data_IF_145956225938
#
_entry.id   IF_145956225938
#
_cell.length_a   1.000
_cell.length_b   1.000
_cell.length_c   1.000
_cell.angle_alpha   90.00
_cell.angle_beta   90.00
_cell.angle_gamma   90.00
#
_symmetry.space_group_name_H-M   'P 1'
#
loop_
_entity.id
_entity.type
_entity.pdbx_description
1 polymer ?
#
# COMPACT_ATOMS: atom_id res chain seq x y z
N UNK A 1 -22.27 1.95 -11.24
CA UNK A 1 -20.78 2.07 -10.10
C UNK A 1 -20.35 3.14 -10.55
N UNK A 2 -20.21 3.91 -9.35
CA UNK A 2 -19.55 5.40 -9.00
C UNK A 2 -18.30 5.38 -9.18
N UNK A 3 -17.68 6.59 -9.40
CA UNK A 3 -15.90 6.14 -9.49
C UNK A 3 -15.55 6.08 -8.17
N UNK A 4 -16.57 6.31 -7.48
CA UNK A 4 -16.09 6.23 -5.81
C UNK A 4 -16.53 4.79 -4.85
N UNK A 5 -17.38 4.45 -6.05
CA UNK A 5 -17.44 2.88 -5.58
C UNK A 5 -16.25 2.08 -6.05
N UNK A 6 -16.04 2.58 -7.57
CA UNK A 6 -14.66 1.61 -7.63
C UNK A 6 -13.00 1.85 -7.31
N UNK A 7 -13.19 3.11 -6.58
CA UNK A 7 -12.13 3.59 -5.72
C UNK A 7 -11.64 2.59 -4.59
N UNK A 8 -12.79 2.45 -3.78
CA UNK A 8 -13.41 1.71 -2.66
C UNK A 8 -12.81 0.30 -2.86
N UNK A 9 -13.64 -0.44 -3.72
CA UNK A 9 -13.47 -1.59 -3.99
C UNK A 9 -11.57 -2.06 -4.32
N UNK A 10 -11.21 -1.04 -4.98
CA UNK A 10 -9.53 -1.14 -5.65
C UNK A 10 -8.77 -1.30 -3.98
N UNK A 11 -8.53 0.18 -3.87
CA UNK A 11 -8.35 -0.08 -2.06
C UNK A 11 -8.23 -0.92 -1.18
N UNK A 12 -9.83 -1.67 -0.73
CA UNK A 12 -10.36 -2.91 -0.58
C UNK A 12 -9.71 -4.11 -0.49
N UNK A 13 -9.66 -4.44 -1.87
CA UNK A 13 -8.57 -5.39 -2.75
C UNK A 13 -7.25 -5.58 -2.37
N UNK A 14 -6.38 -4.36 -2.46
CA UNK A 14 -5.23 -4.17 -2.18
C UNK A 14 -5.33 -4.78 -0.62
N UNK A 15 -5.58 -3.71 0.29
CA UNK A 15 -5.66 -4.11 2.05
C UNK A 15 -6.17 -5.56 2.53
N UNK A 16 -6.96 -6.12 1.50
CA UNK A 16 -7.57 -7.60 1.49
C UNK A 16 -6.17 -8.76 1.39
N UNK A 17 -5.25 -8.43 0.15
CA UNK A 17 -4.37 -9.17 -0.04
C UNK A 17 -3.09 -9.26 0.79
N UNK A 18 -3.07 -7.66 1.42
CA UNK A 18 -1.67 -7.16 2.44
C UNK A 18 -1.94 -8.29 3.61
N UNK A 19 -3.24 -8.27 4.12
CA UNK A 19 -4.06 -8.76 5.39
C UNK A 19 -3.54 -10.58 5.45
N UNK A 20 -4.15 -10.67 4.06
CA UNK A 20 -4.30 -12.16 3.59
C UNK A 20 -2.59 -12.67 3.81
N UNK A 21 -1.49 -12.14 3.60
CA UNK A 21 -0.16 -12.44 4.00
C UNK A 21 0.37 -11.73 5.14
N UNK A 22 -0.68 -11.29 6.26
CA UNK A 22 -0.25 -10.53 7.84
C UNK A 22 0.51 -9.81 7.64
N UNK A 23 0.62 -8.88 6.70
CA UNK A 23 1.03 -7.79 6.57
C UNK A 23 0.69 -6.73 8.01
N UNK A 24 1.45 -5.98 8.69
CA UNK A 24 1.90 -5.37 9.46
C UNK A 24 1.48 -3.90 9.73
N UNK A 25 0.84 -3.59 10.56
CA UNK A 25 0.82 -2.02 10.79
C UNK A 25 -0.14 -1.68 9.30
N UNK A 26 -1.22 -1.61 8.91
CA UNK A 26 -1.60 -1.44 7.36
C UNK A 26 -1.84 -0.11 7.74
N UNK A 27 -1.93 1.37 7.35
CA UNK A 27 -2.70 2.58 7.22
C UNK A 27 -2.75 2.61 5.86
N UNK A 28 -3.91 3.56 5.59
CA UNK A 28 -4.26 4.31 4.52
C UNK A 28 -4.06 5.79 4.62
N UNK A 29 -3.57 6.27 3.88
CA UNK A 29 -3.43 8.16 3.90
C UNK A 29 -4.06 8.29 2.63
N UNK A 30 -5.31 9.25 3.05
CA UNK A 30 -5.76 9.89 2.08
C UNK A 30 -5.75 11.47 1.53
N UNK A 31 -4.90 11.28 0.74
CA UNK A 31 -4.23 12.56 -0.31
C UNK A 31 -5.28 13.09 -0.98
N UNK A 32 -6.38 13.13 -1.82
CA UNK A 32 -7.10 13.32 -2.80
C UNK A 32 -7.46 14.93 -2.29
N UNK A 33 -7.19 15.41 -1.18
CA UNK A 33 -7.52 16.95 -0.82
C UNK A 33 -6.20 17.86 -1.11
N UNK A 34 -5.18 16.69 -1.15
CA UNK A 34 -3.67 17.75 -0.65
C UNK A 34 -3.66 18.15 -2.47
N UNK A 35 -3.61 18.66 -2.52
CA UNK A 35 -3.60 19.64 -4.31
C UNK A 35 -1.99 19.36 -4.70
N UNK A 36 -0.61 18.96 -3.93
CA UNK A 36 0.58 18.67 -4.45
C UNK A 36 1.08 17.19 -4.36
N UNK A 37 -0.16 16.41 -3.88
CA UNK A 37 0.00 15.15 -4.48
C UNK A 37 -0.58 14.49 -5.40
N UNK A 38 0.61 13.88 -6.04
CA UNK A 38 0.22 12.73 -7.04
C UNK A 38 -0.44 11.66 -7.19
N UNK A 39 -0.62 11.30 -6.15
CA UNK A 39 -1.54 9.95 -5.44
C UNK A 39 -2.96 10.26 -4.80
N UNK A 40 -3.89 9.40 -5.30
CA UNK A 40 -5.00 10.14 -3.82
C UNK A 40 -5.05 9.63 -2.88
N UNK A 41 -4.12 8.05 -2.85
CA UNK A 41 -3.74 7.79 -1.27
C UNK A 41 -2.48 6.88 -1.08
N UNK A 42 -1.89 7.10 -0.23
CA UNK A 42 -0.85 5.62 0.02
C UNK A 42 -1.81 4.74 0.70
N UNK A 43 -1.03 3.26 0.26
CA UNK A 43 -1.21 1.84 1.61
C UNK A 43 0.21 1.81 1.61
N UNK A 44 0.04 1.91 3.21
CA UNK A 44 1.39 1.69 3.66
C UNK A 44 1.43 0.31 4.53
N UNK A 45 2.03 -0.76 4.81
CA UNK A 45 2.13 -1.57 5.82
C UNK A 45 4.10 -1.91 5.91
N UNK A 46 3.96 -2.91 7.09
CA UNK A 46 5.39 -3.48 7.53
C UNK A 46 5.35 -4.89 7.67
N UNK A 47 6.45 -5.29 6.64
CA UNK A 47 6.75 -6.60 6.87
C UNK A 47 7.69 -7.10 7.35
N UNK A 48 7.58 -8.42 7.75
CA UNK A 48 8.83 -8.68 8.99
C UNK A 48 9.77 -9.48 8.55
N UNK A 49 10.01 -9.72 7.29
CA UNK A 49 11.40 -9.85 6.83
C UNK A 49 11.36 -9.71 5.31
N UNK A 50 12.63 -9.68 4.56
CA UNK A 50 12.67 -9.49 3.05
C UNK A 50 11.55 -10.47 2.29
N UNK A 51 12.15 -11.67 3.06
CA UNK A 51 11.04 -12.78 2.03
C UNK A 51 9.68 -12.16 2.08
N UNK A 52 9.08 -11.80 3.61
CA UNK A 52 7.92 -11.46 3.94
C UNK A 52 7.38 -10.39 3.06
N UNK A 53 8.07 -9.53 2.40
CA UNK A 53 8.02 -8.05 1.96
C UNK A 53 7.65 -8.67 0.21
N UNK A 54 8.26 -9.31 -0.32
CA UNK A 54 8.13 -9.91 -1.66
C UNK A 54 7.24 -10.86 -1.47
N UNK A 55 6.73 -11.29 -0.16
CA UNK A 55 5.11 -12.15 -0.58
C UNK A 55 4.20 -11.32 -0.26
N UNK A 56 4.03 -10.26 0.09
CA UNK A 56 3.33 -8.86 0.35
C UNK A 56 2.97 -8.91 -1.03
N UNK A 57 4.02 -8.15 -1.87
CA UNK A 57 4.20 -8.02 -3.04
C UNK A 57 3.48 -8.31 -4.22
N UNK A 58 3.92 -9.97 -4.28
CA UNK A 58 3.57 -11.07 -5.10
C UNK A 58 1.82 -10.85 -5.03
N UNK A 59 1.86 -10.82 -3.65
CA UNK A 59 -0.22 -11.55 -3.44
C UNK A 59 -0.93 -10.09 -3.77
N UNK A 60 -0.09 -8.95 -3.29
CA UNK A 60 -0.79 -8.08 -4.00
C UNK A 60 -1.27 -7.59 -5.56
N UNK A 61 -0.28 -8.05 -6.38
CA UNK A 61 -0.11 -7.91 -7.65
C UNK A 61 -0.91 -8.78 -7.90
N UNK A 62 -1.18 -10.07 -7.52
CA UNK A 62 -1.48 -11.17 -7.69
C UNK A 62 -2.98 -10.83 -7.97
N UNK A 63 -3.40 -10.66 -6.99
CA UNK A 63 -5.24 -10.59 -6.44
C UNK A 63 -5.50 -9.23 -7.00
N UNK A 64 -4.52 -8.35 -7.20
CA UNK A 64 -5.17 -7.02 -7.77
C UNK A 64 -5.95 -7.77 -9.79
N UNK A 65 -5.16 -8.32 -9.72
CA UNK A 65 -4.84 -8.44 -11.29
C UNK A 65 -5.74 -9.77 -11.23
N UNK A 66 -6.25 -10.68 -11.04
CA UNK A 66 -7.08 -11.65 -10.68
C UNK A 66 -8.97 -11.09 -9.89
N UNK A 67 -8.81 -10.47 -9.47
CA UNK A 67 -10.14 -9.45 -9.18
C UNK A 67 -9.94 -8.27 -9.76
N UNK A 68 -9.85 -7.17 -10.66
CA UNK A 68 -9.98 -6.41 -10.95
C UNK A 68 -8.99 -6.01 -12.50
N UNK A 69 -8.27 -7.12 -12.84
CA UNK A 69 -7.74 -7.45 -13.91
C UNK A 69 -6.66 -6.22 -15.01
N UNK A 70 -6.16 -5.68 -13.58
CA UNK A 70 -5.08 -4.17 -13.08
C UNK A 70 -3.87 -4.63 -12.90
N UNK A 71 -3.12 -4.19 -13.42
CA UNK A 71 -1.26 -4.70 -13.72
C UNK A 71 -0.74 -3.17 -13.17
N UNK A 72 0.17 -3.49 -12.39
CA UNK A 72 0.82 -1.73 -11.75
C UNK A 72 1.59 -1.16 -13.02
N UNK A 73 1.50 0.24 -12.78
CA UNK A 73 1.99 1.17 -13.61
C UNK A 73 3.48 0.87 -13.81
N UNK A 74 4.02 0.62 -12.42
CA UNK A 74 5.32 0.60 -12.36
C UNK A 74 5.47 -0.15 -10.47
N UNK A 75 6.60 -0.57 -10.37
CA UNK A 75 7.06 -1.51 -8.87
C UNK A 75 8.57 -1.59 -9.16
N UNK A 76 8.52 -1.22 -7.88
CA UNK A 76 10.30 -0.67 -7.16
C UNK A 76 10.72 -1.67 -6.29
N UNK A 77 11.86 -2.45 -6.11
CA UNK A 77 12.55 -3.13 -4.84
C UNK A 77 13.46 -2.29 -4.60
N UNK A 78 13.91 -1.41 -2.94
CA UNK A 78 14.53 -0.69 -2.85
C UNK A 78 15.46 -1.64 -2.05
N UNK A 79 16.59 -1.17 -1.99
CA UNK A 79 17.55 -1.92 -1.08
C UNK A 79 17.26 -3.38 -0.47
N UNK A 80 17.28 -4.25 -1.29
CA UNK A 80 17.17 -5.79 -1.06
C UNK A 80 15.93 -5.88 -0.70
N UNK A 81 14.50 -5.32 -0.43
CA UNK A 81 13.77 -5.65 -0.11
C UNK A 81 12.99 -5.24 1.44
N UNK A 82 13.93 -4.14 1.72
CA UNK A 82 13.60 -2.97 2.62
C UNK A 82 12.75 -2.68 2.30
N UNK A 83 12.35 -2.04 1.17
CA UNK A 83 10.98 -1.09 0.87
C UNK A 83 10.84 -0.95 -0.82
N UNK A 84 9.15 -2.07 -0.57
CA UNK A 84 8.90 -2.42 -1.98
C UNK A 84 7.54 -1.46 -2.33
N UNK A 85 7.43 -0.32 -3.68
CA UNK A 85 6.74 -0.25 -4.16
C UNK A 85 5.66 -0.37 -5.03
N UNK A 86 4.48 -0.47 -5.36
CA UNK A 86 3.75 -1.06 -5.91
C UNK A 86 2.67 0.45 -6.59
N UNK A 87 3.28 0.90 -7.71
CA UNK A 87 2.59 2.15 -8.08
C UNK A 87 1.40 1.66 -9.16
N UNK A 88 0.06 1.66 -8.64
CA UNK A 88 -1.42 2.06 -9.20
C UNK A 88 -1.66 2.86 -9.83
N UNK A 89 -1.22 4.23 -9.91
CA UNK A 89 -1.36 5.26 -10.70
C UNK A 89 -2.02 6.15 -9.73
N UNK A 90 -3.47 5.78 -9.00
CA UNK A 90 -4.15 6.55 -8.38
C UNK A 90 -3.68 5.96 -6.38
N UNK A 91 -3.22 5.03 -6.68
CA UNK A 91 -2.83 4.23 -5.26
C UNK A 91 -1.11 3.54 -5.32
N UNK A 92 -0.76 4.51 -4.07
CA UNK A 92 0.67 3.90 -4.30
C UNK A 92 1.08 3.13 -2.83
N UNK A 93 1.13 1.41 -3.28
CA UNK A 93 1.67 0.91 -2.23
C UNK A 93 2.74 0.90 -1.65
N UNK A 94 3.14 0.98 -0.79
CA UNK A 94 4.27 0.95 0.31
C UNK A 94 4.47 -0.13 1.55
N UNK A 95 5.69 -1.47 1.17
CA UNK A 95 5.96 -1.91 1.70
C UNK A 95 7.77 -2.12 2.67
N UNK A 96 7.59 -1.82 3.43
CA UNK A 96 8.61 -1.84 4.25
C UNK A 96 8.94 -2.87 5.46
N UNK A 97 10.19 -2.87 5.59
CA UNK A 97 10.88 -3.40 6.87
C UNK A 97 10.69 -2.23 7.68
N UNK A 98 10.54 -2.87 9.00
CA UNK A 98 10.20 -1.89 10.36
C UNK A 98 10.98 -0.68 10.20
N UNK A 99 12.62 -0.62 10.10
CA UNK A 99 13.61 0.34 10.34
C UNK A 99 13.38 1.34 9.23
N UNK A 100 13.43 0.43 8.13
CA UNK A 100 12.88 1.36 6.62
C UNK A 100 11.46 2.51 6.98
N UNK A 101 10.81 1.83 7.22
CA UNK A 101 9.43 2.81 7.24
C UNK A 101 9.98 3.74 8.70
N UNK A 102 10.79 3.82 9.46
CA UNK A 102 11.12 4.82 10.82
C UNK A 102 12.16 5.50 9.77
N UNK A 103 12.74 5.14 8.95
CA UNK A 103 13.85 5.82 8.42
C UNK A 103 14.12 6.73 7.83
N UNK A 104 12.74 6.51 6.65
CA UNK A 104 12.35 7.05 5.69
C UNK A 104 10.80 7.68 6.10
N UNK A 105 10.03 7.55 6.94
CA UNK A 105 9.17 8.01 7.73
C UNK A 105 8.18 8.83 6.89
N UNK A 106 7.57 8.14 5.54
CA UNK A 106 6.72 8.94 4.74
C UNK A 106 5.36 9.40 5.60
N UNK A 107 4.86 8.59 6.49
CA UNK A 107 4.20 9.47 7.31
C UNK A 107 3.91 10.89 7.68
N UNK A 108 5.28 11.01 8.41
CA UNK A 108 5.86 12.31 8.36
C UNK A 108 5.67 13.40 7.50
N UNK A 109 5.80 13.07 6.23
CA UNK A 109 5.88 14.18 4.97
C UNK A 109 4.15 14.49 5.16
N UNK A 110 3.11 13.28 5.49
CA UNK A 110 1.51 13.81 4.76
C UNK A 110 1.10 13.86 6.20
N UNK A 111 1.35 14.23 7.48
CA UNK A 111 0.51 14.48 8.48
C UNK A 111 -0.97 15.03 7.89
N UNK A 112 -0.74 16.21 7.31
CA UNK A 112 -2.36 16.59 6.87
C UNK A 112 -3.59 15.55 6.01
N UNK A 113 -2.80 13.95 5.95
CA UNK A 113 -3.67 13.47 5.20
C UNK A 113 -4.75 12.66 6.29
N UNK A 114 -5.54 12.40 5.74
CA UNK A 114 -6.89 11.47 6.48
C UNK A 114 -5.60 10.05 6.39
N UNK A 115 -6.17 9.55 7.86
CA UNK A 115 -5.15 8.97 8.25
C UNK A 115 -6.52 7.75 8.55
N UNK A 116 -6.44 6.39 8.42
CA UNK A 116 -7.29 5.20 8.68
C UNK A 116 -6.37 3.68 8.94
N UNK A 117 -6.21 3.52 10.21
CA UNK A 117 -4.82 1.73 10.36
C UNK A 117 -6.41 0.87 10.20
N UNK A 118 -5.78 -0.35 9.87
CA UNK A 118 -6.65 -1.30 9.43
C UNK A 118 -5.73 -2.46 10.44
N UNK A 119 -5.73 -2.36 11.77
CA UNK A 119 -5.01 -3.27 12.28
C UNK A 119 -6.02 -5.05 12.84
N UNK A 120 -5.67 -5.68 12.25
CA UNK A 120 -6.08 -7.14 12.36
C UNK A 120 -5.78 -7.84 13.40
N UNK A 121 -6.24 -8.20 14.57
CA UNK A 121 -5.62 -8.79 15.45
C UNK A 121 -6.13 -10.33 15.54
N UNK A 122 -6.25 -11.04 15.09
CA UNK A 122 -6.18 -12.41 14.90
C UNK A 122 -5.92 -13.60 15.27
#
# INVERSE_FOLDING_TARGET
MSLQNASSIFKDTIISALQDKKAQDIVELDLSEIKMSLFDRFIICTATSNTHAEALYDNVIRTVKQNLNVLPMNREVVNNSQWVLIDYFDILVHVFLQESREFYNIEGLWVDAKRMEYNFTN
#
